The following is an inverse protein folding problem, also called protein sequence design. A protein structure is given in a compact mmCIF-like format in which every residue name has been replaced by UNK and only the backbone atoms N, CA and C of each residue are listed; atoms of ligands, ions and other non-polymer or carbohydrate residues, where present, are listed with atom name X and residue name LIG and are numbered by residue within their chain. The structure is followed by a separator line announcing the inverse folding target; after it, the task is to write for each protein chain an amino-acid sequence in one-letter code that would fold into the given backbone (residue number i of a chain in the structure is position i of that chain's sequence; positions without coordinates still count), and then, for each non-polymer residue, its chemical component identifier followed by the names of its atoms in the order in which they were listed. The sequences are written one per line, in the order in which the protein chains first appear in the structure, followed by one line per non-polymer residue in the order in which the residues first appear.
data_IF_428340881743
#
_entry.id   IF_428340881743
#
_cell.length_a   1.000
_cell.length_b   1.000
_cell.length_c   1.000
_cell.angle_alpha   90.00
_cell.angle_beta   90.00
_cell.angle_gamma   90.00
#
_symmetry.space_group_name_H-M   'P 1'
#
loop_
_entity.id
_entity.type
_entity.pdbx_description
1 polymer ?
#
# COMPACT_ATOMS: atom_id res chain seq x y z
N UNK A 1 -3.49 -5.51 4.48
CA UNK A 1 -3.08 -5.54 3.19
C UNK A 1 -4.40 -6.35 2.23
N UNK A 2 -5.65 -7.23 2.95
CA UNK A 2 -6.18 -7.63 2.40
C UNK A 2 -7.50 -6.97 2.47
N UNK A 3 -7.56 -5.30 2.97
CA UNK A 3 -8.50 -4.23 2.59
C UNK A 3 -8.32 -3.42 1.67
N UNK A 4 -6.97 -3.49 0.74
CA UNK A 4 -6.20 -2.45 -0.12
C UNK A 4 -6.58 -2.87 -1.16
N UNK A 5 -6.67 -4.13 -1.59
CA UNK A 5 -6.38 -4.68 -2.99
C UNK A 5 -6.99 -6.25 -3.38
N UNK A 6 -7.60 -6.94 -3.97
CA UNK A 6 -8.31 -8.00 -4.15
C UNK A 6 -7.20 -8.76 -5.20
N UNK A 7 -6.26 -7.71 -6.09
CA UNK A 7 -5.49 -8.40 -7.01
C UNK A 7 -4.01 -9.01 -6.29
N UNK A 8 -3.00 -9.72 -6.05
CA UNK A 8 -2.16 -10.63 -5.40
C UNK A 8 -0.78 -9.73 -6.05
N UNK A 9 -1.16 -9.11 -7.38
CA UNK A 9 -0.30 -8.27 -7.89
C UNK A 9 0.10 -6.80 -7.24
N UNK A 10 -0.86 -6.37 -7.39
CA UNK A 10 -0.84 -4.67 -6.41
C UNK A 10 -0.75 -5.13 -5.15
N UNK A 11 -0.96 -6.19 -4.51
CA UNK A 11 -0.22 -6.70 -2.97
C UNK A 11 0.89 -6.51 -3.14
N UNK A 12 1.83 -7.38 -4.20
CA UNK A 12 3.30 -7.80 -4.11
C UNK A 12 4.22 -6.66 -4.48
N UNK A 13 3.18 -5.72 -4.76
CA UNK A 13 4.04 -4.25 -5.18
C UNK A 13 3.88 -3.76 -3.92
N UNK A 14 3.65 -3.15 -3.34
CA UNK A 14 2.85 -2.97 -1.90
C UNK A 14 3.99 -3.21 -0.89
N UNK A 15 3.81 -4.83 -1.06
CA UNK A 15 4.96 -5.23 -0.08
C UNK A 15 6.60 -5.36 -0.89
N UNK A 16 6.81 -5.64 -1.62
CA UNK A 16 8.12 -5.15 -2.36
C UNK A 16 8.70 -3.37 -1.88
N UNK A 17 7.54 -2.19 -2.37
CA UNK A 17 8.07 -1.07 -1.94
C UNK A 17 8.26 -0.63 -0.37
N UNK A 18 7.26 -1.47 0.66
CA UNK A 18 7.46 -1.40 2.29
C UNK A 18 9.06 -1.93 1.84
N UNK A 19 9.46 -3.04 1.85
CA UNK A 19 10.46 -4.06 2.13
C UNK A 19 11.83 -2.94 1.79
N UNK A 20 11.45 -2.36 0.90
CA UNK A 20 12.68 -1.48 0.13
C UNK A 20 13.12 -0.20 0.70
N UNK A 21 11.51 0.36 1.54
CA UNK A 21 12.09 1.56 2.33
C UNK A 21 12.50 1.14 3.11
N UNK A 22 12.32 0.03 4.09
CA UNK A 22 12.71 -0.33 5.35
C UNK A 22 14.12 -0.73 5.09
N UNK A 23 14.94 -1.34 4.09
CA UNK A 23 16.13 -1.47 4.07
C UNK A 23 16.76 -0.15 3.41
N UNK A 24 16.34 0.32 2.83
CA UNK A 24 16.99 1.85 2.55
C UNK A 24 17.02 2.90 3.85
N UNK A 25 16.13 2.71 4.76
CA UNK A 25 16.04 3.62 6.41
C UNK A 25 17.03 2.80 7.21
N UNK A 26 17.93 1.19 7.44
CA UNK A 26 18.37 0.92 7.67
C UNK A 26 19.84 1.04 7.65
N UNK A 27 20.03 1.29 5.89
CA UNK A 27 20.97 1.97 5.35
C UNK A 27 21.51 3.32 5.71
N UNK A 28 20.41 4.01 5.72
CA UNK A 28 20.46 5.51 6.13
C UNK A 28 21.13 6.08 8.39
N UNK A 29 20.49 4.73 8.45
CA UNK A 29 20.97 4.69 10.00
C UNK A 29 22.35 4.40 10.01
N UNK A 30 22.37 3.82 9.58
CA UNK A 30 23.54 2.61 9.51
C UNK A 30 24.92 3.77 9.06
N UNK A 31 24.52 4.48 8.19
CA UNK A 31 25.66 5.49 7.79
C UNK A 31 25.41 7.09 8.41
N UNK A 32 24.34 7.13 9.32
CA UNK A 32 24.40 8.24 10.85
C UNK A 32 25.54 7.32 12.15
N UNK A 33 24.66 6.23 12.50
CA UNK A 33 26.10 5.48 13.66
C UNK A 33 27.53 5.37 13.17
N UNK A 34 27.67 5.18 12.07
CA UNK A 34 28.99 4.89 11.84
C UNK A 34 29.67 6.92 11.62
N UNK A 35 28.70 7.76 11.62
CA UNK A 35 29.30 9.06 11.95
C UNK A 35 29.20 9.75 13.46
N UNK A 36 29.22 8.94 14.16
CA UNK A 36 28.66 9.19 15.58
C UNK A 36 27.88 10.30 16.26
N UNK A 37 26.68 10.68 15.49
CA UNK A 37 25.85 11.29 15.48
C UNK A 37 25.08 11.19 16.82
N UNK A 38 24.70 12.41 17.41
CA UNK A 38 23.95 12.12 18.85
C UNK A 38 22.79 11.63 18.88
N UNK A 39 23.06 10.86 19.55
CA UNK A 39 21.72 9.72 20.10
C UNK A 39 20.14 10.49 19.79
N UNK A 40 20.11 12.20 20.29
CA UNK A 40 19.37 12.83 20.10
C UNK A 40 18.79 12.98 19.15
N UNK A 41 19.45 13.35 18.00
CA UNK A 41 19.17 13.81 16.75
C UNK A 41 18.67 12.50 15.71
N UNK A 42 19.25 10.95 16.13
CA UNK A 42 18.51 10.03 15.81
C UNK A 42 17.29 9.67 16.28
N UNK A 43 17.42 10.09 17.63
CA UNK A 43 15.67 10.10 17.79
C UNK A 43 14.74 11.01 17.08
N UNK A 44 15.10 12.09 16.97
CA UNK A 44 14.33 13.37 16.13
C UNK A 44 14.03 12.94 14.98
N UNK A 45 14.94 12.36 14.50
CA UNK A 45 14.50 11.43 12.82
C UNK A 45 13.74 10.65 12.91
N UNK A 46 13.76 9.81 13.72
CA UNK A 46 12.79 9.02 13.35
C UNK A 46 11.20 9.08 14.42
N UNK A 47 11.20 10.68 14.78
CA UNK A 47 10.06 10.95 15.22
C UNK A 47 9.18 12.26 14.16
N UNK A 48 10.62 12.42 13.31
CA UNK A 48 10.18 13.93 11.98
C UNK A 48 9.81 12.64 10.81
N UNK A 49 10.19 11.25 10.85
CA UNK A 49 9.44 10.75 9.89
C UNK A 49 8.29 9.71 10.34
N UNK A 50 7.90 9.48 11.34
CA UNK A 50 6.63 9.10 11.97
C UNK A 50 5.94 9.81 11.83
N UNK A 51 6.12 11.29 12.53
CA UNK A 51 5.03 12.85 11.77
C UNK A 51 4.74 12.66 10.72
N UNK A 52 5.93 12.94 9.78
CA UNK A 52 5.65 13.03 8.66
C UNK A 52 5.27 11.70 7.88
N UNK A 53 5.29 10.43 8.24
CA UNK A 53 4.51 9.78 7.67
C UNK A 53 2.86 9.59 7.77
N UNK A 54 2.66 10.41 9.01
CA UNK A 54 1.12 10.12 9.60
C UNK A 54 0.71 11.63 8.61
N UNK A 55 1.48 13.21 8.43
CA UNK A 55 0.59 13.80 7.50
C UNK A 55 0.35 13.60 6.11
N UNK A 56 0.96 12.48 5.66
CA UNK A 56 1.19 11.78 4.30
C UNK A 56 0.32 10.63 3.98
N UNK A 57 0.37 9.69 5.30
CA UNK A 57 -0.87 9.03 5.33
C UNK A 57 -2.32 9.41 5.14
N UNK A 58 -2.35 10.78 6.67
CA UNK A 58 -3.75 11.23 6.66
C UNK A 58 -4.83 11.60 5.24
N UNK A 59 -4.29 11.75 4.41
CA UNK A 59 -5.56 12.45 2.80
C UNK A 59 -5.46 11.11 2.08
N UNK A 60 -4.37 9.97 2.35
CA UNK A 60 -4.47 8.66 1.79
C UNK A 60 -5.68 8.09 1.96
N UNK A 61 -5.78 7.68 3.56
CA UNK A 61 -6.65 7.49 4.38
C UNK A 61 -8.14 7.29 4.55
N UNK A 62 -8.25 8.75 4.19
CA UNK A 62 -9.34 9.59 4.01
C UNK A 62 -9.99 10.01 2.65
N UNK A 63 -9.24 10.02 1.78
CA UNK A 63 -9.83 9.99 0.26
C UNK A 63 -10.07 8.21 -0.25
N UNK A 64 -8.96 7.51 -0.28
CA UNK A 64 -8.41 6.33 -0.77
C UNK A 64 -9.04 4.95 0.27
N UNK A 65 -9.39 5.03 1.30
CA UNK A 65 -10.44 3.99 1.94
C UNK A 65 -11.79 4.70 1.67
N UNK A 66 -12.60 3.96 0.66
CA UNK A 66 -14.34 3.63 0.10
C UNK A 66 -14.74 2.48 0.96
N UNK A 67 -15.55 2.64 1.76
CA UNK A 67 -16.59 1.15 1.98
C UNK A 67 -16.95 0.42 1.24
N UNK A 68 -17.30 0.50 -0.44
CA UNK A 68 -17.07 -0.34 -1.17
C UNK A 68 -16.40 0.02 -2.26
N UNK A 69 -15.48 -0.73 -2.79
CA UNK A 69 -15.03 -1.00 -4.46
C UNK A 69 -15.63 -1.39 -5.36
N UNK A 70 -16.34 -0.64 -6.64
CA UNK A 70 -17.16 -1.19 -6.90
C UNK A 70 -16.60 -2.05 -8.12
N UNK A 71 -16.72 -3.12 -8.97
CA UNK A 71 -16.14 -4.40 -9.37
C UNK A 71 -15.67 -4.42 -10.25
N UNK A 72 -15.99 -2.88 -10.99
CA UNK A 72 -15.12 -3.13 -12.63
C UNK A 72 -14.07 -2.38 -12.31
N UNK A 73 -13.77 -1.62 -10.88
CA UNK A 73 -12.47 -1.52 -10.92
C UNK A 73 -11.34 -2.61 -10.46
N UNK A 74 -11.81 -3.79 -9.91
CA UNK A 74 -10.95 -5.11 -9.84
C UNK A 74 -10.79 -5.72 -10.40
N UNK A 75 -11.40 -5.88 -11.43
CA UNK A 75 -11.22 -6.52 -12.76
C UNK A 75 -10.46 -6.00 -14.02
N UNK A 76 -9.91 -4.52 -13.85
CA UNK A 76 -9.06 -4.24 -14.93
C UNK A 76 -7.71 -4.67 -14.50
N UNK A 77 -7.16 -4.53 -13.64
CA UNK A 77 -5.84 -5.14 -13.04
C UNK A 77 -5.85 -6.76 -13.18
N UNK A 78 -6.41 -7.38 -13.56
CA UNK A 78 -6.28 -9.08 -13.34
C UNK A 78 -6.68 -9.42 -14.94
N UNK A 79 -7.14 -8.64 -15.87
CA UNK A 79 -7.11 -8.97 -17.04
C UNK A 79 -8.28 -10.11 -17.54
N UNK A 80 -8.74 -10.41 -16.27
CA UNK A 80 -10.06 -11.49 -15.98
C UNK A 80 -11.48 -10.75 -16.20
N UNK A 81 -12.26 -10.73 -17.20
CA UNK A 81 -13.76 -10.27 -17.62
C UNK A 81 -14.94 -11.33 -16.49
N UNK A 82 -15.80 -10.14 -16.64
CA UNK A 82 -17.00 -10.73 -15.67
C UNK A 82 -17.40 -11.76 -15.82
N UNK A 83 -17.33 -12.61 -16.95
CA UNK A 83 -17.71 -14.20 -17.34
C UNK A 83 -16.62 -15.45 -16.79
N UNK A 84 -15.03 -14.78 -16.37
CA UNK A 84 -15.16 -15.76 -15.72
C UNK A 84 -14.86 -16.26 -13.93
N UNK A 85 -15.07 -14.95 -13.41
CA UNK A 85 -15.87 -15.30 -12.08
C UNK A 85 -16.78 -15.24 -11.31
N UNK A 86 -17.62 -15.25 -12.04
CA UNK A 86 -19.55 -15.56 -11.57
C UNK A 86 -19.60 -17.20 -12.55
N UNK A 87 -19.75 -17.94 -11.36
CA UNK A 87 -21.14 -19.23 -11.50
C UNK A 87 -22.47 -18.88 -12.53
N UNK A 88 -22.42 -19.80 -12.73
CA UNK A 88 -23.72 -20.01 -13.97
C UNK A 88 -25.16 -19.57 -13.45
N UNK A 89 -25.48 -17.95 -13.50
CA UNK A 89 -27.15 -17.99 -12.98
C UNK A 89 -26.98 -16.58 -12.38
N UNK A 90 -25.52 -15.66 -12.16
CA UNK A 90 -25.56 -14.20 -11.19
C UNK A 90 -26.61 -13.62 -12.12
N UNK A 91 -27.24 -12.57 -11.93
CA UNK A 91 -28.09 -11.84 -12.43
C UNK A 91 -27.16 -10.60 -13.32
N UNK A 92 -25.87 -10.35 -12.95
CA UNK A 92 -25.31 -9.50 -13.86
C UNK A 92 -24.77 -10.11 -14.83
N UNK A 93 -24.48 -11.32 -15.12
CA UNK A 93 -24.21 -12.12 -16.67
C UNK A 93 -24.80 -11.79 -18.08
N UNK A 94 -26.07 -11.29 -17.70
CA UNK A 94 -26.93 -10.99 -18.62
C UNK A 94 -27.30 -8.97 -18.97
N UNK A 95 -26.91 -8.06 -18.54
CA UNK A 95 -26.85 -6.85 -19.04
C UNK A 95 -25.83 -6.51 -19.92
N UNK A 96 -26.28 -7.11 -21.38
CA UNK A 96 -26.19 -6.25 -22.66
C UNK A 96 -25.75 -4.94 -22.80
#
# INVERSE_FOLDING_TARGET
MGALSNSGRKQANFVGFYKGIQSAGAAVMWSLDSHKTPYMNELISNWALLAGSLLVASPVILYAIKEHVVMDHDLADTGETIEDVLPAGHPEKHHV
#
